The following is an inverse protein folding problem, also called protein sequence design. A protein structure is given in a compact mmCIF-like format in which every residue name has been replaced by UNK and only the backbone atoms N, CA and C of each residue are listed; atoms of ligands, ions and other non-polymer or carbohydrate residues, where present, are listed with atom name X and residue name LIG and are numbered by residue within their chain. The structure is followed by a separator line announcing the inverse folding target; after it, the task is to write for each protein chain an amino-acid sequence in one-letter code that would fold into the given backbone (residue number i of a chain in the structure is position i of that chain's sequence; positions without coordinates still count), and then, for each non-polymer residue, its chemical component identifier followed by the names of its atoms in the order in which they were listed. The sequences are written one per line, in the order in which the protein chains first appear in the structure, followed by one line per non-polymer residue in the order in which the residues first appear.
data_IF_902837666107
#
_entry.id   IF_902837666107
#
_cell.length_a   1.000
_cell.length_b   1.000
_cell.length_c   1.000
_cell.angle_alpha   90.00
_cell.angle_beta   90.00
_cell.angle_gamma   90.00
#
_symmetry.space_group_name_H-M   'P 1'
#
loop_
_entity.id
_entity.type
_entity.pdbx_description
1 polymer ?
2 polymer ?
3 water ?
#
# COMPACT_ATOMS: atom_id res chain seq x y z
N UNK A 6 16.76 -2.33 2.16
CA UNK A 6 16.69 -3.44 3.16
C UNK A 6 17.72 -3.16 4.28
N UNK A 7 17.23 -2.85 5.47
CA UNK A 7 18.01 -2.76 6.72
C UNK A 7 17.40 -3.76 7.71
N UNK A 8 18.22 -4.65 8.25
CA UNK A 8 17.84 -5.59 9.34
C UNK A 8 18.78 -5.35 10.53
N UNK A 9 18.22 -5.41 11.73
CA UNK A 9 19.03 -5.60 12.97
C UNK A 9 18.64 -6.96 13.52
N UNK A 10 19.58 -7.92 13.48
CA UNK A 10 19.27 -9.34 13.65
C UNK A 10 18.29 -9.79 12.59
N UNK A 11 17.17 -10.38 13.00
CA UNK A 11 16.06 -10.80 12.12
C UNK A 11 14.92 -9.77 12.13
N UNK A 12 15.17 -8.55 12.63
CA UNK A 12 14.11 -7.51 12.66
C UNK A 12 14.33 -6.60 11.47
N UNK A 13 13.34 -6.51 10.56
CA UNK A 13 13.33 -5.54 9.44
C UNK A 13 13.00 -4.12 9.93
N UNK A 14 13.74 -3.12 9.46
CA UNK A 14 13.49 -1.67 9.75
C UNK A 14 12.61 -1.16 8.64
N UNK A 15 11.43 -0.64 8.99
CA UNK A 15 10.38 -0.28 8.00
C UNK A 15 10.09 1.22 8.13
N UNK A 16 10.72 2.03 7.29
CA UNK A 16 10.46 3.50 7.21
C UNK A 16 9.13 3.72 6.52
N UNK A 17 8.22 4.39 7.22
CA UNK A 17 6.86 4.77 6.72
C UNK A 17 6.76 6.29 6.82
N UNK A 18 6.51 6.92 5.68
CA UNK A 18 6.32 8.38 5.51
C UNK A 18 4.81 8.66 5.47
N UNK A 19 4.33 9.56 6.33
CA UNK A 19 2.91 10.01 6.38
C UNK A 19 2.84 11.51 6.12
N UNK A 20 1.84 11.94 5.36
CA UNK A 20 1.44 13.37 5.22
C UNK A 20 0.94 13.87 6.58
N UNK A 21 0.40 12.99 7.41
CA UNK A 21 -0.20 13.34 8.72
C UNK A 21 -0.36 12.08 9.58
N UNK A 22 -0.16 12.18 10.89
CA UNK A 22 -0.34 11.07 11.85
C UNK A 22 -1.82 10.64 11.90
N UNK A 23 -2.76 11.52 11.54
CA UNK A 23 -4.22 11.20 11.45
C UNK A 23 -4.48 10.05 10.46
N UNK A 24 -3.64 9.86 9.44
CA UNK A 24 -3.76 8.72 8.49
C UNK A 24 -3.85 7.42 9.30
N UNK A 25 -3.12 7.31 10.41
CA UNK A 25 -3.01 6.08 11.23
C UNK A 25 -4.29 5.80 12.02
N UNK A 26 -5.21 6.79 12.18
CA UNK A 26 -6.52 6.61 12.87
C UNK A 26 -7.39 5.65 12.05
N UNK A 27 -7.13 5.61 10.74
CA UNK A 27 -7.89 4.81 9.74
C UNK A 27 -7.13 3.53 9.37
N UNK A 28 -5.92 3.32 9.88
CA UNK A 28 -5.07 2.14 9.56
C UNK A 28 -5.49 0.98 10.46
N UNK A 29 -6.05 -0.09 9.88
CA UNK A 29 -6.64 -1.21 10.65
C UNK A 29 -5.54 -1.96 11.43
N UNK A 30 -4.28 -1.88 11.01
CA UNK A 30 -3.14 -2.37 11.83
C UNK A 30 -2.82 -1.35 12.93
N UNK A 31 -2.44 -0.12 12.57
CA UNK A 31 -1.69 0.79 13.48
C UNK A 31 -2.64 1.55 14.42
N UNK A 32 -3.93 1.68 14.07
CA UNK A 32 -4.91 2.37 14.94
C UNK A 32 -4.99 1.68 16.31
N UNK A 33 -4.67 0.39 16.41
CA UNK A 33 -4.76 -0.44 17.65
C UNK A 33 -3.73 0.02 18.70
N UNK A 34 -2.57 0.52 18.27
CA UNK A 34 -1.36 0.71 19.13
C UNK A 34 -1.07 2.19 19.38
N UNK A 35 -1.40 3.07 18.43
CA UNK A 35 -1.24 4.54 18.59
C UNK A 35 -2.22 5.08 19.63
N UNK A 36 -1.76 5.99 20.50
CA UNK A 36 -2.60 6.85 21.35
C UNK A 36 -2.49 8.30 20.84
N UNK A 37 -3.51 8.78 20.14
CA UNK A 37 -3.48 10.06 19.37
C UNK A 37 -3.65 11.27 20.29
N UNK A 38 -3.88 11.05 21.59
CA UNK A 38 -4.03 12.10 22.62
C UNK A 38 -2.68 12.53 23.19
N UNK A 39 -1.57 11.91 22.75
CA UNK A 39 -0.21 12.14 23.29
C UNK A 39 0.60 13.02 22.32
N UNK A 40 1.35 13.98 22.88
CA UNK A 40 2.32 14.86 22.17
C UNK A 40 3.66 14.13 22.02
N UNK A 41 4.29 14.24 20.84
CA UNK A 41 5.68 13.81 20.59
C UNK A 41 5.79 12.31 20.31
N UNK A 42 6.82 11.87 19.55
CA UNK A 42 6.94 10.47 19.13
C UNK A 42 7.11 9.49 20.30
N UNK A 43 6.39 8.37 20.26
CA UNK A 43 6.42 7.29 21.30
C UNK A 43 6.79 5.96 20.65
N UNK A 44 7.16 5.00 21.50
CA UNK A 44 7.44 3.59 21.15
C UNK A 44 6.70 2.70 22.16
N UNK A 45 6.45 1.44 21.80
CA UNK A 45 5.73 0.43 22.63
C UNK A 45 6.74 -0.51 23.30
N UNK A 46 6.47 -0.88 24.55
CA UNK A 46 7.24 -1.86 25.35
C UNK A 46 6.72 -3.28 25.11
N UNK A 47 5.53 -3.40 24.53
CA UNK A 47 4.82 -4.67 24.28
C UNK A 47 3.72 -4.42 23.24
N UNK A 48 2.97 -5.44 22.84
CA UNK A 48 1.98 -5.27 21.74
C UNK A 48 0.56 -5.38 22.31
N UNK A 49 0.33 -4.82 23.50
CA UNK A 49 -1.02 -4.55 24.02
C UNK A 49 -1.62 -3.41 23.20
N UNK A 50 -2.94 -3.31 23.13
CA UNK A 50 -3.60 -2.17 22.46
C UNK A 50 -3.16 -0.85 23.13
N UNK A 51 -2.97 0.18 22.31
CA UNK A 51 -2.62 1.56 22.71
C UNK A 51 -1.28 1.57 23.46
N UNK A 52 -0.34 0.73 23.01
CA UNK A 52 0.94 0.46 23.71
C UNK A 52 1.98 1.55 23.41
N UNK A 53 1.87 2.30 22.30
CA UNK A 53 2.87 3.35 21.93
C UNK A 53 2.71 4.57 22.84
N UNK A 54 3.34 4.57 24.01
CA UNK A 54 3.17 5.64 25.03
C UNK A 54 4.52 6.20 25.51
N UNK A 55 5.65 5.58 25.18
CA UNK A 55 6.95 5.83 25.85
C UNK A 55 7.78 6.82 25.03
N UNK A 56 8.20 7.91 25.66
CA UNK A 56 8.77 9.09 24.96
C UNK A 56 10.15 8.73 24.42
N UNK A 57 10.33 8.86 23.11
CA UNK A 57 11.62 8.68 22.39
C UNK A 57 12.51 9.89 22.69
N UNK A 58 13.75 9.68 23.08
CA UNK A 58 14.65 10.79 23.45
C UNK A 58 15.15 11.51 22.20
N UNK A 59 15.25 12.84 22.31
CA UNK A 59 15.87 13.77 21.34
C UNK A 59 15.42 13.39 19.93
N UNK A 60 14.09 13.31 19.69
CA UNK A 60 13.59 12.90 18.38
C UNK A 60 13.94 13.92 17.30
N UNK A 61 14.21 13.46 16.06
CA UNK A 61 14.34 14.36 14.92
C UNK A 61 12.97 14.96 14.63
N UNK A 62 12.96 16.15 14.03
CA UNK A 62 11.73 16.97 13.95
C UNK A 62 10.60 16.18 13.26
N UNK A 63 10.88 15.38 12.23
CA UNK A 63 9.82 14.74 11.38
C UNK A 63 9.47 13.34 11.91
N UNK A 64 10.04 12.87 13.01
CA UNK A 64 9.74 11.52 13.56
C UNK A 64 8.38 11.54 14.27
N UNK A 65 7.48 10.63 13.91
CA UNK A 65 6.09 10.57 14.46
C UNK A 65 5.93 9.42 15.47
N UNK A 66 6.70 8.32 15.34
CA UNK A 66 6.63 7.23 16.33
C UNK A 66 7.32 5.97 15.87
N UNK A 67 7.43 4.99 16.75
CA UNK A 67 8.06 3.66 16.48
C UNK A 67 7.10 2.55 16.95
N UNK A 68 6.75 1.61 16.07
CA UNK A 68 6.00 0.40 16.47
C UNK A 68 6.82 -0.86 16.21
N UNK A 69 7.15 -1.57 17.28
CA UNK A 69 7.72 -2.93 17.27
C UNK A 69 6.60 -3.97 17.26
N UNK A 70 6.53 -4.84 16.24
CA UNK A 70 5.37 -5.72 16.01
C UNK A 70 5.43 -6.96 16.90
N UNK A 71 6.51 -7.16 17.66
CA UNK A 71 6.62 -8.34 18.58
C UNK A 71 7.69 -8.03 19.64
N UNK A 72 7.94 -8.98 20.52
CA UNK A 72 8.92 -8.84 21.60
C UNK A 72 8.42 -7.90 22.68
N UNK A 73 9.13 -7.87 23.79
CA UNK A 73 8.95 -6.87 24.87
C UNK A 73 10.32 -6.25 25.16
N UNK A 74 10.32 -5.04 25.71
CA UNK A 74 11.54 -4.23 25.91
C UNK A 74 11.30 -3.24 27.05
N UNK A 75 12.39 -2.66 27.53
CA UNK A 75 12.45 -1.53 28.51
C UNK A 75 11.48 -0.43 28.06
N UNK A 76 10.77 0.14 29.04
CA UNK A 76 9.63 1.07 28.85
C UNK A 76 9.87 2.30 29.72
N UNK A 77 10.61 3.30 29.19
CA UNK A 77 11.00 4.52 29.93
C UNK A 77 10.90 5.74 29.00
N UNK A 78 10.49 6.86 29.55
CA UNK A 78 10.42 8.17 28.85
C UNK A 78 11.84 8.73 28.69
N UNK A 79 12.16 9.21 27.48
CA UNK A 79 13.41 9.98 27.20
C UNK A 79 14.65 9.21 27.65
N UNK A 80 14.68 7.89 27.47
CA UNK A 80 15.87 7.07 27.79
C UNK A 80 16.59 6.73 26.47
N UNK A 81 15.86 6.38 25.42
CA UNK A 81 16.41 5.91 24.14
C UNK A 81 16.07 6.89 23.02
N UNK A 82 17.12 7.27 22.29
CA UNK A 82 17.04 7.93 20.97
C UNK A 82 16.69 6.86 19.94
N UNK A 83 16.22 7.28 18.77
CA UNK A 83 15.74 6.40 17.67
C UNK A 83 16.77 5.29 17.41
N UNK A 84 18.05 5.65 17.26
CA UNK A 84 19.13 4.72 16.83
C UNK A 84 19.36 3.61 17.90
N UNK A 85 19.17 3.93 19.19
CA UNK A 85 19.31 2.96 20.31
C UNK A 85 18.13 1.98 20.35
N UNK A 86 16.93 2.43 20.02
CA UNK A 86 15.72 1.59 19.95
C UNK A 86 15.93 0.45 18.97
N UNK A 87 16.76 0.63 17.94
CA UNK A 87 16.91 -0.39 16.86
C UNK A 87 17.56 -1.67 17.40
N UNK A 88 18.16 -1.67 18.60
CA UNK A 88 18.82 -2.87 19.17
C UNK A 88 17.93 -3.57 20.21
N UNK A 89 16.71 -3.06 20.48
CA UNK A 89 15.83 -3.65 21.55
C UNK A 89 14.50 -4.13 20.96
N UNK A 90 14.46 -4.54 19.69
CA UNK A 90 13.27 -5.24 19.13
C UNK A 90 12.91 -6.49 19.93
N UNK A 91 13.93 -7.21 20.41
CA UNK A 91 13.80 -8.31 21.39
C UNK A 91 12.81 -9.38 20.89
N UNK A 92 12.79 -9.66 19.59
CA UNK A 92 11.86 -10.62 18.98
C UNK A 92 10.96 -9.98 17.94
N UNK A 93 10.84 -8.65 17.93
CA UNK A 93 10.11 -7.93 16.86
C UNK A 93 10.63 -8.43 15.51
N UNK A 94 9.72 -8.75 14.60
CA UNK A 94 10.04 -9.09 13.18
C UNK A 94 10.12 -7.79 12.37
N UNK A 95 9.46 -6.73 12.84
CA UNK A 95 9.42 -5.42 12.15
C UNK A 95 9.42 -4.30 13.17
N UNK A 96 10.30 -3.33 12.93
CA UNK A 96 10.32 -2.02 13.62
C UNK A 96 9.81 -0.96 12.66
N UNK A 97 8.56 -0.55 12.82
CA UNK A 97 7.92 0.49 11.96
C UNK A 97 8.34 1.87 12.48
N UNK A 98 8.95 2.69 11.64
CA UNK A 98 9.40 4.07 12.00
C UNK A 98 8.58 5.03 11.14
N UNK A 99 7.67 5.76 11.77
CA UNK A 99 6.73 6.72 11.12
C UNK A 99 7.36 8.11 11.03
N UNK A 100 7.40 8.64 9.81
CA UNK A 100 8.01 9.94 9.47
C UNK A 100 6.93 10.87 8.89
N UNK A 101 7.02 12.16 9.23
CA UNK A 101 6.40 13.29 8.50
C UNK A 101 7.06 13.45 7.12
N UNK A 102 6.25 13.46 6.06
CA UNK A 102 6.64 13.70 4.64
C UNK A 102 7.24 15.10 4.46
N UNK A 103 8.24 15.24 3.58
CA UNK A 103 9.01 16.48 3.28
C UNK A 103 9.50 17.11 4.59
N UNK B 2 -14.13 -14.02 7.40
CA UNK B 2 -14.29 -13.17 6.21
C UNK B 2 -13.56 -13.74 4.97
N UNK B 3 -13.64 -13.00 3.87
CA UNK B 3 -13.09 -13.40 2.53
C UNK B 3 -11.60 -13.73 2.67
N UNK B 4 -11.15 -14.75 1.93
CA UNK B 4 -9.73 -15.16 1.75
C UNK B 4 -9.33 -14.78 0.31
N UNK B 5 -8.19 -14.08 0.16
CA UNK B 5 -7.87 -13.32 -1.08
C UNK B 5 -6.37 -13.03 -1.19
N UNK B 6 -5.80 -13.28 -2.37
CA UNK B 6 -4.51 -12.77 -2.85
C UNK B 6 -4.79 -11.56 -3.75
N UNK B 7 -4.13 -10.42 -3.46
CA UNK B 7 -4.21 -9.15 -4.20
C UNK B 7 -2.81 -8.77 -4.72
N UNK B 8 -2.71 -8.41 -6.01
CA UNK B 8 -1.54 -7.72 -6.60
C UNK B 8 -1.90 -6.26 -6.86
N UNK B 9 -1.17 -5.35 -6.25
CA UNK B 9 -1.32 -3.90 -6.47
C UNK B 9 -0.30 -3.43 -7.53
N UNK B 10 -0.80 -2.74 -8.55
CA UNK B 10 0.01 -2.16 -9.65
C UNK B 10 0.14 -0.67 -9.38
N UNK B 11 1.36 -0.23 -9.05
CA UNK B 11 1.71 1.20 -8.71
C UNK B 11 2.00 1.94 -10.01
N UNK B 12 1.54 3.20 -10.10
CA UNK B 12 1.91 4.21 -11.14
C UNK B 12 3.07 5.03 -10.57
N UNK B 13 4.28 4.73 -11.03
CA UNK B 13 5.49 5.49 -10.66
C UNK B 13 5.94 6.29 -11.89
N UNK B 14 5.00 6.70 -12.76
CA UNK B 14 5.26 7.47 -14.01
C UNK B 14 5.64 8.93 -13.70
N UNK B 15 6.38 9.55 -14.63
CA UNK B 15 6.88 10.94 -14.49
C UNK B 15 5.70 11.85 -14.11
N UNK B 16 4.49 11.50 -14.54
CA UNK B 16 3.22 12.24 -14.32
C UNK B 16 2.96 12.43 -12.83
N UNK B 17 3.44 11.50 -11.99
CA UNK B 17 3.04 11.31 -10.57
C UNK B 17 3.42 12.49 -9.68
N UNK B 18 4.31 13.37 -10.14
CA UNK B 18 4.63 14.66 -9.45
C UNK B 18 3.46 15.63 -9.59
N UNK B 19 2.89 15.77 -10.79
CA UNK B 19 1.96 16.89 -11.17
C UNK B 19 0.64 16.77 -10.39
N UNK B 20 -0.28 17.73 -10.60
CA UNK B 20 -1.68 17.68 -10.11
C UNK B 20 -1.85 18.50 -8.76
N UNK B 24 0.43 17.27 -1.91
CA UNK B 24 1.14 16.00 -1.82
C UNK B 24 1.38 15.41 -3.21
N UNK B 25 2.63 14.98 -3.47
CA UNK B 25 3.01 14.19 -4.67
C UNK B 25 1.92 13.16 -4.95
N UNK B 26 1.50 13.02 -6.20
CA UNK B 26 0.49 12.00 -6.59
C UNK B 26 1.09 10.61 -6.30
N UNK B 27 2.42 10.49 -6.33
CA UNK B 27 3.17 9.30 -5.84
C UNK B 27 2.88 9.07 -4.35
N UNK B 28 2.99 10.13 -3.55
CA UNK B 28 2.85 10.06 -2.06
C UNK B 28 1.42 9.70 -1.67
N UNK B 29 0.40 10.25 -2.34
CA UNK B 29 -1.03 9.94 -2.06
C UNK B 29 -1.33 8.46 -2.34
N UNK B 30 -0.70 7.90 -3.37
CA UNK B 30 -0.81 6.49 -3.83
C UNK B 30 -0.24 5.57 -2.75
N UNK B 31 1.02 5.80 -2.35
CA UNK B 31 1.75 5.12 -1.25
C UNK B 31 0.92 5.05 0.05
N UNK B 32 0.30 6.16 0.46
CA UNK B 32 -0.55 6.24 1.69
C UNK B 32 -1.78 5.34 1.54
N UNK B 33 -2.47 5.41 0.40
CA UNK B 33 -3.66 4.58 0.11
C UNK B 33 -3.27 3.10 0.10
N UNK B 34 -2.15 2.78 -0.55
CA UNK B 34 -1.61 1.38 -0.63
C UNK B 34 -1.31 0.89 0.78
N UNK B 35 -0.75 1.76 1.62
CA UNK B 35 -0.41 1.45 3.03
C UNK B 35 -1.69 1.11 3.81
N UNK B 36 -2.73 1.95 3.73
CA UNK B 36 -4.01 1.73 4.47
C UNK B 36 -4.68 0.45 3.97
N UNK B 37 -4.63 0.22 2.65
CA UNK B 37 -5.28 -0.91 1.94
C UNK B 37 -4.62 -2.25 2.29
N UNK B 38 -3.28 -2.28 2.41
CA UNK B 38 -2.53 -3.47 2.84
C UNK B 38 -2.82 -3.72 4.31
N UNK B 39 -3.08 -2.64 5.05
CA UNK B 39 -3.51 -2.71 6.46
C UNK B 39 -4.82 -3.46 6.57
N UNK B 40 -5.85 -2.94 5.90
CA UNK B 40 -7.22 -3.53 5.84
C UNK B 40 -7.14 -5.01 5.43
N UNK B 41 -6.39 -5.32 4.37
CA UNK B 41 -6.38 -6.68 3.79
C UNK B 41 -5.70 -7.70 4.73
N UNK B 42 -4.57 -7.35 5.35
CA UNK B 42 -3.80 -8.31 6.19
C UNK B 42 -4.49 -8.47 7.53
N UNK B 43 -5.19 -7.44 7.96
CA UNK B 43 -5.88 -7.39 9.28
C UNK B 43 -7.22 -8.14 9.21
N UNK B 44 -7.93 -8.08 8.08
CA UNK B 44 -9.28 -8.69 7.93
C UNK B 44 -9.15 -10.22 7.94
N UNK B 45 -8.05 -10.74 7.38
CA UNK B 45 -7.76 -12.19 7.29
C UNK B 45 -6.26 -12.42 7.29
N UNK B 46 -5.69 -12.96 8.39
CA UNK B 46 -4.28 -13.34 8.45
C UNK B 46 -3.69 -14.15 7.27
N UNK B 47 -4.51 -14.90 6.52
CA UNK B 47 -4.05 -15.77 5.40
C UNK B 47 -4.16 -15.00 4.08
N UNK B 48 -4.67 -13.76 4.07
CA UNK B 48 -4.61 -12.90 2.85
C UNK B 48 -3.15 -12.57 2.55
N UNK B 49 -2.82 -12.49 1.26
CA UNK B 49 -1.47 -12.11 0.78
C UNK B 49 -1.61 -10.89 -0.13
N UNK B 50 -0.64 -9.98 -0.09
CA UNK B 50 -0.59 -8.78 -0.97
C UNK B 50 0.79 -8.71 -1.59
N UNK B 51 0.84 -8.56 -2.91
CA UNK B 51 2.04 -8.26 -3.69
C UNK B 51 1.94 -6.88 -4.31
N UNK B 52 3.09 -6.31 -4.67
CA UNK B 52 3.30 -4.93 -5.20
C UNK B 52 4.18 -5.01 -6.44
N UNK B 53 3.77 -4.37 -7.53
CA UNK B 53 4.66 -4.06 -8.66
C UNK B 53 4.51 -2.60 -9.09
N UNK B 54 5.56 -2.04 -9.67
CA UNK B 54 5.56 -0.69 -10.30
C UNK B 54 5.43 -0.86 -11.81
N UNK B 55 4.72 0.06 -12.45
CA UNK B 55 4.25 -0.08 -13.87
C UNK B 55 5.16 0.67 -14.86
N UNK B 56 5.85 1.74 -14.45
CA UNK B 56 6.58 2.66 -15.35
C UNK B 56 8.10 2.48 -15.19
N UNK B 57 8.80 3.51 -14.67
CA UNK B 57 10.26 3.64 -14.77
C UNK B 57 10.75 3.12 -16.11
N UNK B 58 11.75 2.23 -16.09
CA UNK B 58 12.38 1.63 -17.31
C UNK B 58 11.74 0.27 -17.63
N UNK B 59 10.57 -0.03 -17.04
CA UNK B 59 9.80 -1.27 -17.26
C UNK B 59 9.10 -1.75 -16.00
N UNK B 60 8.25 -2.79 -16.12
CA UNK B 60 7.45 -3.39 -15.00
C UNK B 60 8.40 -4.06 -14.00
N UNK B 61 8.36 -3.66 -12.72
CA UNK B 61 9.17 -4.26 -11.62
C UNK B 61 8.25 -4.82 -10.54
N UNK B 62 8.43 -6.08 -10.17
CA UNK B 62 7.79 -6.66 -8.96
C UNK B 62 8.69 -6.37 -7.76
N UNK B 63 8.19 -5.60 -6.79
CA UNK B 63 8.87 -5.27 -5.51
C UNK B 63 8.64 -6.41 -4.52
N UNK B 64 7.53 -7.13 -4.60
CA UNK B 64 7.27 -8.34 -3.78
C UNK B 64 6.11 -9.14 -4.38
N UNK B 65 6.33 -10.45 -4.53
CA UNK B 65 5.28 -11.46 -4.74
C UNK B 65 4.35 -11.43 -3.52
N UNK B 66 3.07 -11.82 -3.71
CA UNK B 66 2.09 -11.81 -2.62
C UNK B 66 2.69 -12.39 -1.31
N UNK B 67 2.53 -11.66 -0.21
CA UNK B 67 2.98 -12.04 1.15
C UNK B 67 1.98 -11.48 2.18
N UNK B 68 1.99 -12.08 3.37
CA UNK B 68 1.16 -11.66 4.52
C UNK B 68 2.00 -10.79 5.45
N UNK B 69 3.32 -10.69 5.23
CA UNK B 69 4.23 -9.79 5.99
C UNK B 69 4.00 -8.33 5.57
N UNK B 70 3.34 -7.54 6.41
CA UNK B 70 3.03 -6.11 6.11
C UNK B 70 4.34 -5.32 5.99
N UNK B 71 5.36 -5.66 6.79
CA UNK B 71 6.66 -4.96 6.85
C UNK B 71 7.40 -5.02 5.53
N UNK B 72 7.45 -6.21 4.95
CA UNK B 72 7.99 -6.47 3.59
C UNK B 72 7.24 -5.61 2.57
N UNK B 73 5.92 -5.62 2.62
CA UNK B 73 5.05 -4.83 1.69
C UNK B 73 5.40 -3.33 1.83
N UNK B 74 5.41 -2.76 3.03
CA UNK B 74 5.56 -1.28 3.21
C UNK B 74 7.02 -0.86 2.98
N UNK B 75 7.98 -1.70 3.36
CA UNK B 75 9.43 -1.46 3.19
C UNK B 75 9.75 -1.36 1.70
N UNK B 76 9.12 -2.19 0.88
CA UNK B 76 9.50 -2.30 -0.55
C UNK B 76 8.95 -1.10 -1.32
N UNK B 77 8.18 -0.22 -0.68
CA UNK B 77 7.76 1.07 -1.30
C UNK B 77 8.50 2.27 -0.71
N UNK B 78 9.37 2.09 0.28
CA UNK B 78 10.22 3.22 0.71
C UNK B 78 11.19 3.53 -0.43
N UNK B 79 11.31 4.82 -0.79
CA UNK B 79 12.31 5.32 -1.76
C UNK B 79 11.99 4.88 -3.17
N UNK B 80 10.70 4.83 -3.52
CA UNK B 80 10.22 4.63 -4.91
C UNK B 80 10.87 5.66 -5.86
N UNK B 81 11.22 5.18 -7.06
CA UNK B 81 11.65 6.02 -8.20
C UNK B 81 10.40 6.44 -8.97
N UNK B 82 10.47 7.56 -9.69
CA UNK B 82 9.36 8.12 -10.52
C UNK B 82 9.93 8.41 -11.91
N UNK B 83 9.21 8.05 -12.99
CA UNK B 83 9.66 8.35 -14.36
C UNK B 83 9.02 7.47 -15.41
N UNK B 84 9.45 7.64 -16.67
CA UNK B 84 8.92 6.90 -17.83
C UNK B 84 7.42 6.97 -17.89
N UNK B 85 6.79 6.07 -18.63
CA UNK B 85 5.31 5.93 -18.70
C UNK B 85 4.92 4.49 -18.34
N UNK B 86 3.70 4.28 -17.86
CA UNK B 86 3.25 2.92 -17.41
C UNK B 86 3.25 1.98 -18.61
N UNK B 87 3.58 0.72 -18.37
CA UNK B 87 3.26 -0.42 -19.28
C UNK B 87 2.11 -1.21 -18.65
N UNK B 88 0.88 -0.84 -18.97
CA UNK B 88 -0.35 -1.38 -18.32
C UNK B 88 -0.57 -2.85 -18.66
N UNK B 89 -0.38 -3.25 -19.92
CA UNK B 89 -0.67 -4.65 -20.37
C UNK B 89 0.33 -5.60 -19.72
N UNK B 90 1.62 -5.27 -19.79
CA UNK B 90 2.71 -6.05 -19.16
C UNK B 90 2.47 -6.13 -17.65
N UNK B 91 2.03 -5.03 -17.02
CA UNK B 91 1.68 -4.97 -15.57
C UNK B 91 0.58 -6.01 -15.23
N UNK B 92 -0.50 -6.03 -16.00
CA UNK B 92 -1.67 -6.91 -15.68
C UNK B 92 -1.32 -8.37 -15.95
N UNK B 93 -0.63 -8.69 -17.05
CA UNK B 93 -0.19 -10.07 -17.39
C UNK B 93 0.65 -10.62 -16.23
N UNK B 94 1.67 -9.86 -15.81
CA UNK B 94 2.59 -10.25 -14.70
C UNK B 94 1.80 -10.39 -13.38
N UNK B 95 0.82 -9.50 -13.12
CA UNK B 95 -0.01 -9.56 -11.88
C UNK B 95 -0.87 -10.83 -11.88
N UNK B 96 -1.44 -11.20 -13.02
CA UNK B 96 -2.36 -12.37 -13.15
C UNK B 96 -1.55 -13.67 -12.97
N UNK B 97 -0.36 -13.76 -13.56
CA UNK B 97 0.50 -14.96 -13.45
C UNK B 97 0.96 -15.14 -12.00
N UNK B 98 1.25 -14.04 -11.27
CA UNK B 98 1.68 -14.09 -9.86
C UNK B 98 0.55 -14.67 -9.01
N UNK B 99 -0.69 -14.24 -9.30
CA UNK B 99 -1.92 -14.70 -8.62
C UNK B 99 -2.21 -16.15 -9.00
N UNK B 100 -2.09 -16.50 -10.28
CA UNK B 100 -2.26 -17.91 -10.72
C UNK B 100 -1.36 -18.83 -9.88
N UNK B 101 -0.11 -18.42 -9.63
CA UNK B 101 0.89 -19.27 -8.92
C UNK B 101 0.94 -18.92 -7.44
N UNK B 102 -0.14 -18.37 -6.88
CA UNK B 102 -0.33 -18.27 -5.41
C UNK B 102 -0.22 -19.67 -4.78
N UNK B 103 0.22 -19.72 -3.52
CA UNK B 103 0.40 -20.95 -2.72
C UNK B 103 -0.99 -21.57 -2.47
N UNK B 104 -1.81 -20.88 -1.67
CA UNK B 104 -3.14 -21.33 -1.19
C UNK B 104 -4.19 -21.04 -2.26
N UNK B 105 -4.69 -22.08 -2.93
CA UNK B 105 -5.55 -21.93 -4.14
C UNK B 105 -6.95 -21.48 -3.73
N UNK B 106 -7.29 -21.66 -2.45
CA UNK B 106 -8.57 -21.24 -1.82
C UNK B 106 -8.67 -19.71 -1.79
N UNK B 107 -7.59 -19.01 -2.06
CA UNK B 107 -7.58 -17.52 -2.13
C UNK B 107 -8.30 -17.09 -3.41
N UNK B 108 -9.25 -16.16 -3.28
CA UNK B 108 -9.72 -15.34 -4.43
C UNK B 108 -8.53 -14.54 -4.98
N UNK B 109 -8.60 -14.19 -6.26
CA UNK B 109 -7.54 -13.47 -7.01
C UNK B 109 -8.04 -12.07 -7.36
N UNK B 110 -7.32 -11.03 -6.92
CA UNK B 110 -7.67 -9.60 -7.19
C UNK B 110 -6.43 -8.83 -7.66
N UNK B 111 -6.58 -8.03 -8.70
CA UNK B 111 -5.59 -7.00 -9.13
C UNK B 111 -6.16 -5.62 -8.79
N UNK B 112 -5.33 -4.73 -8.24
CA UNK B 112 -5.66 -3.28 -8.09
C UNK B 112 -4.69 -2.50 -8.97
N UNK B 113 -5.23 -1.67 -9.87
CA UNK B 113 -4.44 -0.75 -10.73
C UNK B 113 -4.72 0.68 -10.29
N UNK B 114 -3.66 1.42 -9.95
CA UNK B 114 -3.67 2.89 -9.80
C UNK B 114 -3.34 3.49 -11.17
N UNK B 115 -4.37 3.94 -11.89
CA UNK B 115 -4.24 4.58 -13.22
C UNK B 115 -4.08 6.09 -13.01
N UNK B 116 -2.85 6.57 -12.79
CA UNK B 116 -2.54 8.00 -12.53
C UNK B 116 -2.00 8.71 -13.76
N UNK B 117 -1.88 8.01 -14.88
CA UNK B 117 -1.23 8.48 -16.14
C UNK B 117 -2.25 8.47 -17.26
N UNK B 118 -1.95 9.12 -18.40
CA UNK B 118 -2.68 8.86 -19.64
C UNK B 118 -2.63 7.37 -20.02
N UNK B 119 -3.75 6.85 -20.53
CA UNK B 119 -3.96 5.43 -20.94
C UNK B 119 -3.81 5.32 -22.47
N UNK B 120 -2.63 4.89 -22.93
CA UNK B 120 -2.24 4.90 -24.36
C UNK B 120 -2.59 3.53 -24.95
N UNK B 121 -3.88 3.21 -24.99
CA UNK B 121 -4.46 1.94 -25.49
C UNK B 121 -5.87 2.17 -26.05
N UNK B 122 -6.22 1.43 -27.11
CA UNK B 122 -7.58 1.43 -27.74
C UNK B 122 -8.55 0.63 -26.86
N UNK B 123 -9.85 0.94 -26.92
CA UNK B 123 -10.94 0.21 -26.19
C UNK B 123 -10.80 -1.30 -26.44
N UNK B 124 -10.68 -1.72 -27.70
CA UNK B 124 -10.71 -3.14 -28.13
C UNK B 124 -9.56 -3.88 -27.46
N UNK B 125 -8.39 -3.24 -27.40
CA UNK B 125 -7.18 -3.77 -26.75
C UNK B 125 -7.48 -4.09 -25.27
N UNK B 126 -8.11 -3.15 -24.56
CA UNK B 126 -8.36 -3.23 -23.09
C UNK B 126 -9.49 -4.23 -22.79
N UNK B 127 -10.51 -4.31 -23.64
CA UNK B 127 -11.59 -5.31 -23.49
C UNK B 127 -10.99 -6.71 -23.57
N UNK B 128 -10.10 -6.96 -24.53
CA UNK B 128 -9.42 -8.29 -24.68
C UNK B 128 -8.70 -8.67 -23.38
N UNK B 129 -7.95 -7.71 -22.79
CA UNK B 129 -7.24 -7.93 -21.49
C UNK B 129 -8.27 -8.22 -20.40
N UNK B 130 -9.36 -7.45 -20.39
CA UNK B 130 -10.42 -7.60 -19.39
C UNK B 130 -11.08 -8.95 -19.47
N UNK B 131 -11.31 -9.46 -20.68
CA UNK B 131 -12.00 -10.75 -20.89
C UNK B 131 -11.04 -11.87 -20.46
N UNK B 132 -9.74 -11.77 -20.75
CA UNK B 132 -8.73 -12.79 -20.34
C UNK B 132 -8.67 -12.88 -18.81
N UNK B 133 -8.66 -11.75 -18.12
CA UNK B 133 -8.67 -11.69 -16.62
C UNK B 133 -9.90 -12.42 -16.09
N UNK B 134 -11.06 -12.18 -16.69
CA UNK B 134 -12.33 -12.83 -16.31
C UNK B 134 -12.21 -14.35 -16.50
N UNK B 135 -11.72 -14.83 -17.65
CA UNK B 135 -11.56 -16.29 -17.90
C UNK B 135 -10.59 -16.89 -16.86
N UNK B 136 -9.70 -16.08 -16.25
CA UNK B 136 -8.66 -16.52 -15.28
C UNK B 136 -9.14 -16.32 -13.84
N UNK B 137 -10.40 -15.90 -13.63
CA UNK B 137 -11.09 -15.76 -12.32
C UNK B 137 -10.47 -14.64 -11.47
N UNK B 138 -9.99 -13.57 -12.12
CA UNK B 138 -9.32 -12.41 -11.46
C UNK B 138 -10.29 -11.22 -11.45
N UNK B 139 -10.52 -10.63 -10.28
CA UNK B 139 -11.27 -9.37 -10.10
C UNK B 139 -10.30 -8.18 -10.22
N UNK B 140 -10.83 -7.00 -10.54
CA UNK B 140 -10.06 -5.79 -10.85
C UNK B 140 -10.71 -4.57 -10.18
N UNK B 141 -9.96 -3.87 -9.33
CA UNK B 141 -10.31 -2.51 -8.85
C UNK B 141 -9.40 -1.53 -9.58
N UNK B 142 -9.98 -0.50 -10.18
CA UNK B 142 -9.24 0.55 -10.94
C UNK B 142 -9.40 1.87 -10.19
N UNK B 143 -8.29 2.50 -9.84
CA UNK B 143 -8.30 3.86 -9.25
C UNK B 143 -7.84 4.83 -10.34
N UNK B 144 -8.79 5.60 -10.88
CA UNK B 144 -8.58 6.67 -11.90
C UNK B 144 -8.33 8.00 -11.17
N UNK B 145 -7.13 8.57 -11.33
CA UNK B 145 -6.69 9.87 -10.76
C UNK B 145 -5.71 10.53 -11.73
N UNK B 146 -5.55 11.85 -11.66
CA UNK B 146 -4.68 12.60 -12.60
C UNK B 146 -5.27 12.63 -14.01
N UNK B 147 -6.36 13.37 -14.19
CA UNK B 147 -6.99 13.67 -15.50
C UNK B 147 -6.05 14.60 -16.29
N UNK B 148 -4.98 14.06 -16.89
CA UNK B 148 -4.00 14.85 -17.69
C UNK B 148 -4.67 15.15 -19.06
N UNK B 149 -5.77 15.91 -19.01
CA UNK B 149 -6.55 16.48 -20.17
C UNK B 149 -6.92 15.36 -21.15
N UNK B 150 -7.49 14.28 -20.62
CA UNK B 150 -7.83 13.06 -21.39
C UNK B 150 -9.24 12.65 -20.98
N UNK B 151 -10.26 13.23 -21.63
CA UNK B 151 -11.65 12.74 -21.58
C UNK B 151 -11.66 11.33 -22.17
N UNK B 152 -10.66 10.97 -22.98
CA UNK B 152 -10.46 9.61 -23.57
C UNK B 152 -10.16 8.57 -22.47
N UNK B 153 -9.37 8.92 -21.44
CA UNK B 153 -8.85 7.97 -20.42
C UNK B 153 -10.01 7.32 -19.64
N UNK B 154 -10.91 8.10 -19.00
CA UNK B 154 -12.00 7.51 -18.20
C UNK B 154 -12.86 6.48 -18.95
N UNK B 155 -13.10 6.72 -20.25
CA UNK B 155 -13.93 5.86 -21.13
C UNK B 155 -13.23 4.51 -21.30
N UNK B 156 -11.97 4.55 -21.71
CA UNK B 156 -11.11 3.36 -21.95
C UNK B 156 -11.06 2.49 -20.69
N UNK B 157 -11.00 3.10 -19.50
CA UNK B 157 -10.87 2.37 -18.21
C UNK B 157 -12.19 1.69 -17.85
N UNK B 158 -13.31 2.32 -18.17
CA UNK B 158 -14.67 1.77 -17.88
C UNK B 158 -14.94 0.57 -18.80
N UNK B 159 -14.37 0.60 -20.01
CA UNK B 159 -14.44 -0.47 -21.03
C UNK B 159 -13.64 -1.68 -20.53
N UNK B 160 -12.45 -1.46 -19.94
CA UNK B 160 -11.66 -2.53 -19.30
C UNK B 160 -12.51 -3.15 -18.20
N UNK B 161 -13.13 -2.33 -17.34
CA UNK B 161 -13.93 -2.82 -16.19
C UNK B 161 -15.07 -3.70 -16.70
N UNK B 162 -15.81 -3.23 -17.70
CA UNK B 162 -17.01 -3.93 -18.25
C UNK B 162 -16.60 -5.35 -18.66
N UNK B 163 -15.48 -5.50 -19.38
CA UNK B 163 -14.98 -6.79 -19.92
C UNK B 163 -14.64 -7.77 -18.78
N UNK B 164 -14.14 -7.27 -17.64
CA UNK B 164 -13.71 -8.09 -16.46
C UNK B 164 -14.89 -8.31 -15.51
N UNK B 165 -15.69 -7.26 -15.28
CA UNK B 165 -16.56 -7.19 -14.08
C UNK B 165 -17.43 -8.44 -14.07
N UNK B 166 -17.52 -9.03 -12.88
CA UNK B 166 -18.29 -10.28 -12.64
C UNK B 166 -18.77 -10.22 -11.19
N UNK B 167 -20.04 -10.56 -10.97
CA UNK B 167 -20.68 -10.60 -9.64
C UNK B 167 -20.41 -9.30 -8.89
N UNK B 168 -20.39 -8.16 -9.61
CA UNK B 168 -20.05 -6.83 -9.07
C UNK B 168 -18.81 -6.97 -8.18
N UNK B 169 -17.86 -7.82 -8.59
CA UNK B 169 -16.61 -8.08 -7.86
C UNK B 169 -15.50 -7.12 -8.27
N UNK B 170 -15.66 -6.44 -9.41
CA UNK B 170 -14.71 -5.46 -9.96
C UNK B 170 -15.30 -4.06 -9.84
N UNK B 171 -14.47 -3.04 -9.62
CA UNK B 171 -14.92 -1.65 -9.34
C UNK B 171 -13.96 -0.63 -9.99
N UNK B 172 -14.47 0.57 -10.24
CA UNK B 172 -13.68 1.77 -10.67
C UNK B 172 -14.04 2.91 -9.72
N UNK B 173 -13.07 3.76 -9.42
CA UNK B 173 -13.27 5.00 -8.62
C UNK B 173 -12.57 6.13 -9.35
N UNK B 174 -13.34 7.13 -9.81
CA UNK B 174 -12.82 8.39 -10.38
C UNK B 174 -12.69 9.40 -9.22
N UNK B 175 -11.49 9.92 -8.97
CA UNK B 175 -11.25 10.87 -7.84
C UNK B 175 -10.81 12.22 -8.42
N UNK B 176 -11.46 13.34 -8.03
CA UNK B 176 -11.07 14.67 -8.48
C UNK B 176 -9.75 15.12 -7.84
N UNK B 177 -8.93 15.88 -8.58
CA UNK B 177 -7.66 16.48 -8.10
C UNK B 177 -7.93 17.23 -6.79
N UNK B 178 -9.03 18.00 -6.72
CA UNK B 178 -9.43 18.80 -5.55
C UNK B 178 -9.80 17.94 -4.36
N UNK B 181 -9.43 13.76 -0.98
CA UNK B 181 -8.41 13.09 -0.14
C UNK B 181 -8.35 11.60 -0.51
N UNK B 182 -7.48 11.23 -1.46
CA UNK B 182 -7.47 9.91 -2.15
C UNK B 182 -7.91 8.78 -1.20
N UNK B 183 -7.27 8.64 -0.04
CA UNK B 183 -7.53 7.52 0.90
C UNK B 183 -8.90 7.69 1.58
N UNK B 184 -9.30 8.93 1.90
CA UNK B 184 -10.66 9.23 2.42
C UNK B 184 -11.71 8.76 1.40
N UNK B 185 -11.54 9.13 0.13
CA UNK B 185 -12.44 8.72 -0.99
C UNK B 185 -12.57 7.18 -0.93
N UNK B 186 -11.47 6.46 -1.13
CA UNK B 186 -11.45 4.98 -1.29
C UNK B 186 -12.01 4.28 -0.06
N UNK B 187 -11.74 4.80 1.15
CA UNK B 187 -12.11 4.17 2.44
C UNK B 187 -13.60 3.83 2.45
N UNK B 188 -14.41 4.68 1.81
CA UNK B 188 -15.88 4.52 1.67
C UNK B 188 -16.26 3.80 0.37
N UNK B 189 -15.34 3.65 -0.60
CA UNK B 189 -15.55 2.87 -1.85
C UNK B 189 -15.24 1.39 -1.62
N UNK B 190 -15.77 0.47 -2.47
CA UNK B 190 -15.67 -0.98 -2.26
C UNK B 190 -14.25 -1.56 -2.42
N UNK B 191 -13.34 -0.77 -2.99
CA UNK B 191 -11.88 -1.01 -2.97
C UNK B 191 -11.48 -1.32 -1.51
N UNK B 192 -12.10 -0.62 -0.56
CA UNK B 192 -11.95 -0.85 0.90
C UNK B 192 -13.08 -1.74 1.43
N UNK B 193 -14.32 -1.51 1.02
CA UNK B 193 -15.55 -2.22 1.51
C UNK B 193 -16.04 -3.24 0.48
#
# INVERSE_FOLDING_TARGET
GPAPNEEFVGDMRIVNVNLSNIDILKKHETFKKYFDFTLTGPRYNGNIAEFAMIWKIKNPPLNLLGVFFDDGTRDDEDDKYILEELKQIGNGAKNMYIFWQYEQK
GPVLEATMICIDNSEWMRNGDYSPSRLQAQTEAVNLLCGAKTQSNPENTVGILTMAGKGVRVLTTPTSDLGKILACMHGLDVGGEINLTAAIQIAQLALKHRQNKNQRQRIIVFAGSPIKYEKKALEIVGKRLKKNSVSLDIVNFGEDDDEEKPQKLEALLTAVNNNDGSHIVHVPSGANALSDVLLSTPVFTG
#
